data_IF_351860115535
#
_entry.id   IF_351860115535
#
_cell.length_a   1.000
_cell.length_b   1.000
_cell.length_c   1.000
_cell.angle_alpha   90.00
_cell.angle_beta   90.00
_cell.angle_gamma   90.00
#
_symmetry.space_group_name_H-M   'P 1'
#
loop_
_entity.id
_entity.type
_entity.pdbx_description
1 polymer ?
#
# COMPACT_ATOMS: atom_id res chain seq x y z
N UNK A 1 -13.12 -20.24 46.03
CA UNK A 1 -12.61 -20.89 44.71
C UNK A 1 -14.05 -20.49 43.53
N UNK A 2 -13.36 -20.01 42.58
CA UNK A 2 -13.74 -18.98 41.29
C UNK A 2 -14.16 -20.07 40.41
N UNK A 3 -15.96 -20.42 40.35
CA UNK A 3 -16.03 -21.53 39.23
C UNK A 3 -15.99 -20.55 38.22
N UNK A 4 -14.80 -20.61 37.06
CA UNK A 4 -14.85 -20.28 35.93
C UNK A 4 -15.70 -21.11 35.03
N UNK A 5 -16.81 -20.71 34.20
CA UNK A 5 -17.53 -20.85 33.40
C UNK A 5 -17.02 -21.52 31.79
N UNK A 6 -17.07 -23.00 31.48
CA UNK A 6 -16.68 -23.81 29.88
C UNK A 6 -16.44 -22.37 28.91
N UNK A 7 -17.50 -22.29 28.93
CA UNK A 7 -18.09 -21.08 27.52
C UNK A 7 -16.98 -19.60 27.84
N UNK A 8 -16.79 -18.81 29.16
CA UNK A 8 -15.83 -18.11 29.22
C UNK A 8 -14.26 -18.29 29.16
N UNK A 9 -13.96 -19.58 29.37
CA UNK A 9 -12.55 -19.54 29.23
C UNK A 9 -12.47 -19.89 27.89
N UNK A 10 -13.30 -20.44 26.72
CA UNK A 10 -13.12 -20.40 25.58
C UNK A 10 -13.49 -19.17 24.60
N UNK A 11 -14.01 -17.84 25.39
CA UNK A 11 -14.21 -16.82 24.89
C UNK A 11 -12.53 -15.85 25.15
N UNK A 12 -12.07 -16.45 26.53
CA UNK A 12 -11.19 -15.95 26.84
C UNK A 12 -9.52 -15.93 25.90
N UNK A 13 -9.57 -17.23 25.61
CA UNK A 13 -8.81 -17.71 24.61
C UNK A 13 -8.53 -17.48 22.87
N UNK A 14 -10.09 -17.75 23.01
CA UNK A 14 -10.15 -17.02 21.39
C UNK A 14 -9.64 -15.62 21.36
N UNK A 15 -9.96 -14.27 22.27
CA UNK A 15 -9.34 -13.24 22.92
C UNK A 15 -8.00 -12.94 22.52
N UNK A 16 -7.38 -13.53 23.41
CA UNK A 16 -5.92 -14.18 23.28
C UNK A 16 -5.48 -14.94 22.28
N UNK A 17 -6.01 -15.30 21.40
CA UNK A 17 -5.36 -15.51 19.82
C UNK A 17 -5.38 -14.89 18.91
N UNK A 18 -6.33 -13.77 18.97
CA UNK A 18 -6.19 -12.48 18.18
C UNK A 18 -5.21 -11.91 18.71
N UNK A 19 -4.49 -11.32 19.68
CA UNK A 19 -3.53 -10.84 20.19
C UNK A 19 -2.00 -10.77 19.44
N UNK A 20 -2.05 -12.19 19.21
CA UNK A 20 -0.73 -12.70 18.64
C UNK A 20 -0.27 -12.85 17.33
N UNK A 21 -1.44 -12.73 16.44
CA UNK A 21 -1.36 -12.40 15.11
C UNK A 21 -0.30 -11.40 14.74
N UNK A 22 0.75 -11.53 13.82
CA UNK A 22 1.75 -10.50 13.57
C UNK A 22 0.76 -9.64 12.50
N UNK A 23 0.71 -8.09 12.96
CA UNK A 23 0.01 -7.59 12.34
C UNK A 23 1.15 -7.28 11.30
N UNK A 24 0.93 -7.72 9.65
CA UNK A 24 2.04 -7.24 8.27
C UNK A 24 2.15 -5.98 8.70
N UNK A 25 3.06 -5.31 9.01
CA UNK A 25 3.78 -4.19 8.37
C UNK A 25 4.52 -4.17 6.72
N UNK A 26 3.69 -4.24 6.62
CA UNK A 26 3.98 -4.12 4.70
C UNK A 26 4.88 -2.55 4.19
N UNK A 27 6.11 -3.05 5.17
CA UNK A 27 7.05 -1.34 4.49
C UNK A 27 7.69 -1.56 3.46
N UNK A 28 7.15 -0.22 2.90
CA UNK A 28 7.85 0.49 1.37
C UNK A 28 9.51 0.39 1.53
N UNK A 29 10.38 -0.03 0.65
CA UNK A 29 11.44 0.06 0.39
C UNK A 29 11.78 0.99 -0.99
N UNK A 30 12.85 2.18 -0.74
CA UNK A 30 13.14 2.89 -1.79
C UNK A 30 13.91 2.52 -3.11
N UNK A 31 14.48 1.45 -2.14
CA UNK A 31 15.71 0.81 -2.99
C UNK A 31 14.99 -0.95 -3.76
N UNK A 32 13.71 -0.56 -4.26
CA UNK A 32 12.75 -2.36 -3.79
C UNK A 32 13.48 -2.57 -5.42
N UNK A 33 13.68 -1.90 -6.38
CA UNK A 33 14.36 -2.19 -7.81
C UNK A 33 15.65 -2.09 -8.05
N UNK A 34 16.59 -1.48 -7.16
CA UNK A 34 18.03 -1.26 -7.57
C UNK A 34 18.68 -2.79 -7.82
N UNK A 35 17.93 -4.00 -7.50
CA UNK A 35 18.71 -5.25 -8.36
C UNK A 35 18.10 -5.62 -9.46
N UNK A 36 16.67 -5.11 -9.70
CA UNK A 36 15.85 -5.83 -10.62
C UNK A 36 15.46 -4.81 -11.91
N UNK A 37 15.49 -3.49 -11.66
CA UNK A 37 15.34 -2.36 -12.45
C UNK A 37 16.15 -1.43 -12.44
N UNK A 38 17.31 -1.06 -11.78
CA UNK A 38 17.59 -0.30 -11.54
C UNK A 38 17.84 1.00 -12.12
N UNK A 39 17.64 1.33 -13.72
CA UNK A 39 16.93 2.58 -14.25
C UNK A 39 15.84 2.27 -14.12
N UNK A 40 14.98 2.14 -13.29
CA UNK A 40 13.53 2.28 -12.92
C UNK A 40 12.63 3.77 -12.73
N UNK A 41 13.90 4.11 -11.64
CA UNK A 41 13.11 5.63 -11.18
C UNK A 41 13.59 6.84 -12.59
N UNK A 42 14.86 6.55 -13.27
CA UNK A 42 15.57 6.95 -14.35
C UNK A 42 13.88 7.41 -15.64
N UNK A 43 13.88 6.07 -15.84
CA UNK A 43 13.32 5.87 -17.12
C UNK A 43 11.34 6.80 -16.89
N UNK A 44 11.06 6.30 -15.56
CA UNK A 44 10.01 7.14 -15.08
C UNK A 44 9.93 8.68 -15.27
N UNK A 45 11.10 9.16 -14.82
CA UNK A 45 11.60 10.77 -14.62
C UNK A 45 11.58 11.21 -15.96
N UNK A 46 12.42 10.77 -17.10
CA UNK A 46 12.75 11.47 -18.26
C UNK A 46 11.20 10.94 -19.25
N UNK A 47 10.33 10.09 -18.56
CA UNK A 47 9.06 9.31 -19.64
C UNK A 47 8.31 10.97 -19.17
N UNK A 48 8.07 11.09 -17.49
CA UNK A 48 7.03 12.42 -17.39
C UNK A 48 7.46 13.62 -17.98
N UNK A 49 9.10 13.89 -17.72
CA UNK A 49 9.63 15.01 -18.50
C UNK A 49 8.99 15.46 -20.05
N UNK A 50 9.32 14.36 -20.49
CA UNK A 50 9.21 14.57 -21.69
C UNK A 50 7.59 14.29 -22.20
N UNK A 51 7.04 14.19 -21.81
CA UNK A 51 5.11 14.37 -21.49
C UNK A 51 5.07 15.58 -21.39
N UNK A 52 5.89 16.18 -20.29
CA UNK A 52 5.31 17.60 -19.71
C UNK A 52 6.28 18.60 -20.99
N UNK A 53 6.77 18.31 -21.64
CA UNK A 53 7.16 19.32 -22.66
C UNK A 53 5.89 19.35 -23.57
N UNK A 54 5.45 18.64 -24.13
CA UNK A 54 4.21 18.81 -24.64
C UNK A 54 3.09 18.70 -24.31
N UNK A 55 2.50 18.60 -22.89
CA UNK A 55 1.31 19.14 -21.99
C UNK A 55 2.08 19.35 -20.65
N UNK A 56 1.71 20.49 -20.56
CA UNK A 56 2.55 21.03 -19.13
C UNK A 56 1.41 21.04 -17.79
N UNK A 57 0.52 20.07 -18.12
CA UNK A 57 -0.24 19.35 -16.85
C UNK A 57 -0.49 18.42 -16.88
N UNK A 58 0.55 18.14 -17.38
CA UNK A 58 0.45 16.12 -17.11
C UNK A 58 1.32 15.95 -15.41
N UNK A 59 1.86 16.79 -15.15
CA UNK A 59 2.92 16.33 -14.11
C UNK A 59 1.82 16.37 -12.62
N UNK A 60 0.70 17.46 -13.01
CA UNK A 60 -0.48 17.78 -12.25
C UNK A 60 -1.71 16.79 -12.21
N UNK A 61 -1.66 16.03 -13.37
CA UNK A 61 -2.66 15.05 -13.61
C UNK A 61 -2.24 14.06 -13.03
N UNK A 62 -0.86 13.41 -13.29
CA UNK A 62 -0.42 12.45 -12.26
C UNK A 62 -0.78 12.39 -10.68
N UNK A 63 -0.22 13.19 -10.18
CA UNK A 63 0.00 13.94 -8.90
C UNK A 63 -2.17 13.46 -8.39
N UNK A 64 -2.67 14.44 -9.39
CA UNK A 64 -4.36 13.69 -9.02
C UNK A 64 -4.53 12.48 -9.23
N UNK A 65 -4.21 11.48 -10.31
CA UNK A 65 -4.61 10.30 -10.40
C UNK A 65 -3.81 9.73 -9.16
N UNK A 66 -2.38 9.43 -8.94
CA UNK A 66 -2.53 9.34 -7.80
C UNK A 66 -3.23 8.67 -6.68
N UNK A 67 -3.53 10.67 -6.21
CA UNK A 67 -4.12 10.51 -4.94
C UNK A 67 -5.81 9.90 -5.05
N UNK A 68 -6.35 9.86 -6.25
CA UNK A 68 -7.76 9.59 -6.12
C UNK A 68 -7.50 7.72 -6.15
N UNK A 69 -6.61 7.63 -6.85
CA UNK A 69 -6.20 6.16 -6.28
C UNK A 69 -5.87 5.32 -5.33
N UNK A 70 -5.12 6.17 -4.20
CA UNK A 70 -4.56 6.10 -2.81
C UNK A 70 -6.30 6.11 -2.19
N UNK A 71 -6.93 7.45 -2.51
CA UNK A 71 -7.80 7.60 -1.82
C UNK A 71 -9.01 6.89 -1.75
N UNK A 72 -9.23 6.24 -2.32
CA UNK A 72 -10.37 4.99 -1.86
C UNK A 72 -9.78 3.31 -1.91
N UNK A 73 -9.67 2.91 -0.57
CA UNK A 73 -9.23 1.51 -1.03
C UNK A 73 -7.55 1.01 -0.84
N UNK A 74 -7.15 1.99 -1.24
CA UNK A 74 -5.55 1.90 -1.32
C UNK A 74 -4.81 2.18 -2.64
N UNK A 75 -3.85 1.92 -2.45
CA UNK A 75 -2.76 2.56 -3.53
C UNK A 75 -2.19 1.72 -4.58
N UNK A 76 -3.29 0.72 -5.21
CA UNK A 76 -3.48 -0.33 -6.10
C UNK A 76 -3.48 -0.70 -7.40
N UNK A 77 -3.24 0.94 -7.64
CA UNK A 77 -3.44 1.10 -9.21
C UNK A 77 -5.10 0.56 -9.65
N UNK A 78 -6.24 0.09 -8.77
CA UNK A 78 -7.12 -0.17 -9.28
C UNK A 78 -8.10 1.32 -10.03
N UNK A 79 -7.76 1.87 -9.95
CA UNK A 79 -8.16 3.53 -10.71
C UNK A 79 -7.77 3.18 -12.29
N UNK A 80 -7.06 2.15 -12.63
CA UNK A 80 -6.30 1.87 -14.10
C UNK A 80 -7.32 0.87 -15.01
N UNK A 81 -7.65 0.48 -14.27
CA UNK A 81 -8.91 -0.73 -14.63
C UNK A 81 -9.88 -0.39 -15.17
N UNK A 82 -10.31 -0.61 -16.62
CA UNK A 82 -11.85 -0.84 -17.03
C UNK A 82 -12.96 -1.69 -17.16
#
# INVERSE_FOLDING_TARGET
>A
MAKFAPKTILFHTFLLLLTTLPQSRAALDPHYYDQTCPQAEKIIFQTVYNASIHDPKVPARILRMFFHDCFIRGCDASLLLD
#
